data_IF_584957933531
#
_entry.id   IF_584957933531
#
_cell.length_a   1.000
_cell.length_b   1.000
_cell.length_c   1.000
_cell.angle_alpha   90.00
_cell.angle_beta   90.00
_cell.angle_gamma   90.00
#
_symmetry.space_group_name_H-M   'P 1'
#
loop_
_entity.id
_entity.type
_entity.pdbx_description
1 polymer ?
#
# COMPACT_ATOMS: atom_id res chain seq x y z
N UNK A 1 18.47 -2.24 -7.04
CA UNK A 1 17.93 -3.38 -7.78
C UNK A 1 15.89 -3.15 -7.27
N UNK A 2 15.28 -3.50 -8.19
CA UNK A 2 13.81 -3.08 -8.55
C UNK A 2 13.53 -4.34 -7.29
N UNK A 3 12.41 -4.04 -6.70
CA UNK A 3 11.71 -5.06 -5.74
C UNK A 3 10.24 -4.51 -6.15
N UNK A 4 9.58 -5.53 -6.47
CA UNK A 4 7.78 -5.48 -6.12
C UNK A 4 7.34 -6.36 -5.32
N UNK A 5 6.60 -6.02 -4.36
CA UNK A 5 5.50 -6.93 -3.69
C UNK A 5 4.21 -6.89 -4.32
N UNK A 6 3.45 -7.88 -4.36
CA UNK A 6 2.07 -7.79 -4.60
C UNK A 6 1.20 -8.17 -3.54
N UNK A 7 0.48 -6.80 -3.22
CA UNK A 7 -0.30 -7.22 -2.03
C UNK A 7 -2.01 -8.04 -2.56
N UNK A 8 -2.74 -9.08 -1.94
CA UNK A 8 -3.21 -9.84 -2.68
C UNK A 8 -4.37 -10.25 -1.52
N UNK A 9 -5.77 -10.32 -1.32
CA UNK A 9 -6.71 -10.44 -0.78
C UNK A 9 -7.51 -11.91 -1.02
N UNK A 10 -7.45 -12.92 -0.47
CA UNK A 10 -8.07 -14.26 -0.62
C UNK A 10 -9.18 -14.66 0.64
N UNK A 11 -10.71 -15.22 -0.02
CA UNK A 11 -11.21 -16.00 0.79
C UNK A 11 -10.95 -17.60 0.94
N UNK A 12 -10.23 -18.10 0.56
CA UNK A 12 -10.29 -19.38 0.33
C UNK A 12 -10.31 -19.89 -1.26
N UNK A 13 -11.44 -19.40 -1.33
CA UNK A 13 -12.43 -19.48 -3.10
C UNK A 13 -11.75 -18.95 -4.15
N UNK A 14 -11.35 -17.66 -4.14
CA UNK A 14 -10.39 -16.58 -5.31
C UNK A 14 -9.86 -15.86 -4.44
N UNK A 15 -8.59 -15.46 -5.03
CA UNK A 15 -7.85 -15.00 -5.00
C UNK A 15 -7.81 -13.17 -5.79
N UNK A 16 -7.87 -12.15 -5.10
CA UNK A 16 -8.05 -10.75 -5.77
C UNK A 16 -6.63 -9.56 -5.35
N UNK A 17 -6.28 -9.11 -6.33
CA UNK A 17 -5.39 -8.20 -6.33
C UNK A 17 -6.04 -6.68 -5.59
N UNK A 18 -5.26 -6.42 -4.88
CA UNK A 18 -5.27 -5.08 -3.78
C UNK A 18 -4.70 -4.66 -3.98
N UNK A 19 -3.34 -4.37 -4.00
CA UNK A 19 -2.13 -3.29 -4.30
C UNK A 19 -0.96 -4.03 -4.79
N UNK A 20 -0.27 -3.02 -5.25
CA UNK A 20 1.53 -3.67 -5.74
C UNK A 20 2.21 -2.63 -4.81
N UNK A 21 3.39 -2.49 -4.55
CA UNK A 21 4.39 -1.74 -4.07
C UNK A 21 5.93 -2.36 -5.21
N UNK A 22 6.25 -0.92 -5.37
CA UNK A 22 7.64 -1.58 -6.27
C UNK A 22 8.68 0.08 -5.73
N UNK A 23 9.58 -0.50 -5.34
CA UNK A 23 10.82 -0.01 -4.71
C UNK A 23 11.46 -0.05 -6.32
N UNK A 24 12.10 1.38 -6.68
CA UNK A 24 13.16 1.55 -7.64
C UNK A 24 14.39 2.64 -7.49
N UNK A 25 14.75 3.28 -8.45
CA UNK A 25 15.74 3.94 -8.23
C UNK A 25 15.40 5.55 -7.67
N UNK A 26 14.05 5.76 -8.12
CA UNK A 26 13.42 6.53 -7.99
C UNK A 26 12.65 7.30 -6.96
N UNK A 27 12.49 6.49 -5.83
CA UNK A 27 11.55 6.02 -5.10
C UNK A 27 10.73 4.97 -4.55
N UNK A 28 9.77 5.46 -4.18
CA UNK A 28 8.36 3.57 -3.79
C UNK A 28 7.12 4.83 -4.89
N UNK A 29 6.99 3.50 -5.47
CA UNK A 29 5.52 3.69 -6.17
C UNK A 29 4.44 2.43 -5.37
N UNK A 30 3.26 2.81 -5.11
CA UNK A 30 2.50 2.31 -4.41
C UNK A 30 1.14 2.36 -5.51
N UNK A 31 0.22 1.36 -5.70
CA UNK A 31 -0.81 1.52 -6.43
C UNK A 31 -2.19 0.51 -5.27
N UNK A 32 -3.09 1.51 -5.23
CA UNK A 32 -4.22 0.88 -4.60
C UNK A 32 -5.24 0.66 -5.32
N UNK A 33 -5.98 -0.75 -5.67
CA UNK A 33 -7.50 -0.86 -6.72
C UNK A 33 -8.40 -0.97 -5.99
N UNK A 34 -8.99 0.19 -5.43
CA UNK A 34 -10.22 0.26 -4.89
C UNK A 34 -10.93 0.11 -6.68
N UNK A 35 -12.00 -0.73 -6.84
CA UNK A 35 -12.89 -0.60 -8.00
C UNK A 35 -13.59 0.72 -8.18
N UNK A 36 -14.21 1.42 -7.52
CA UNK A 36 -14.86 2.52 -7.33
C UNK A 36 -13.58 3.54 -7.52
N UNK A 37 -12.40 4.17 -6.57
CA UNK A 37 -11.30 4.90 -7.03
C UNK A 37 -10.12 4.00 -6.45
N UNK A 38 -9.02 3.88 -7.90
CA UNK A 38 -8.07 3.72 -8.00
C UNK A 38 -7.00 4.73 -7.25
N UNK A 39 -6.00 4.63 -6.40
CA UNK A 39 -5.08 5.11 -6.37
C UNK A 39 -3.79 5.07 -6.45
N UNK A 40 -3.46 5.93 -6.76
CA UNK A 40 -1.82 5.71 -7.12
C UNK A 40 -1.02 6.69 -6.73
N UNK A 41 0.41 6.20 -6.10
CA UNK A 41 1.27 6.84 -5.22
C UNK A 41 2.13 6.76 -5.38
N UNK A 42 3.55 7.96 -5.53
CA UNK A 42 5.02 8.06 -5.42
C UNK A 42 5.24 8.71 -4.48
N UNK A 43 6.19 8.28 -4.07
CA UNK A 43 7.22 8.69 -3.20
C UNK A 43 8.80 8.76 -3.36
N UNK A 44 9.41 9.70 -4.18
CA UNK A 44 10.44 10.05 -4.55
C UNK A 44 11.50 10.29 -4.00
N UNK A 45 13.08 9.96 -4.19
CA UNK A 45 14.19 10.31 -3.66
C UNK A 45 14.16 11.84 -2.98
N UNK A 46 13.91 12.44 -3.66
CA UNK A 46 14.15 13.84 -2.77
C UNK A 46 12.91 14.27 -2.68
N UNK A 47 12.15 13.58 -1.89
CA UNK A 47 10.73 14.06 -1.29
C UNK A 47 9.74 14.39 -1.80
N UNK A 48 9.66 14.47 -3.50
CA UNK A 48 8.56 14.81 -3.92
C UNK A 48 7.45 13.70 -4.20
N UNK A 49 6.44 14.06 -3.50
CA UNK A 49 5.07 12.74 -3.29
C UNK A 49 4.21 13.12 -4.15
N UNK A 50 3.97 12.34 -4.64
CA UNK A 50 2.37 12.28 -5.53
C UNK A 50 1.28 11.41 -5.18
N UNK A 51 0.08 12.00 -5.40
CA UNK A 51 -1.20 11.15 -5.23
C UNK A 51 -1.67 11.67 -6.28
N UNK A 52 -2.46 10.42 -6.91
CA UNK A 52 -3.58 10.19 -8.27
C UNK A 52 -4.38 9.17 -7.87
N UNK A 53 -6.04 10.10 -7.86
CA UNK A 53 -6.63 9.10 -7.90
C UNK A 53 -6.74 9.01 -9.71
N UNK A 54 -7.11 7.95 -9.84
CA UNK A 54 -7.52 7.64 -11.25
C UNK A 54 -9.30 7.24 -11.25
N UNK A 55 -9.60 8.47 -11.44
CA UNK A 55 -11.34 8.44 -11.63
C UNK A 55 -11.18 7.88 -13.02
N UNK A 56 -10.56 7.56 -14.12
CA UNK A 56 -10.81 6.45 -15.45
C UNK A 56 -10.25 4.95 -15.67
N UNK A 57 -10.91 4.03 -15.23
CA UNK A 57 -10.64 2.64 -16.09
C UNK A 57 -10.05 2.61 -17.17
N UNK A 58 -8.93 1.23 -17.73
CA UNK A 58 -8.24 0.94 -17.27
C UNK A 58 -6.65 1.19 -17.30
N UNK A 59 -5.53 0.88 -16.95
CA UNK A 59 -4.22 0.89 -16.75
C UNK A 59 -3.78 0.32 -18.36
N UNK A 60 -3.52 0.57 -19.07
CA UNK A 60 -2.88 0.62 -20.24
C UNK A 60 -1.61 1.09 -19.86
N UNK A 61 -0.38 0.40 -20.11
CA UNK A 61 1.11 0.93 -20.22
C UNK A 61 1.05 2.31 -20.54
N UNK A 62 1.80 3.65 -19.89
CA UNK A 62 1.99 4.44 -20.25
C UNK A 62 0.97 5.62 -20.73
N UNK A 63 -0.12 6.13 -19.23
CA UNK A 63 -1.13 7.02 -19.18
C UNK A 63 -0.22 7.89 -18.40
N UNK A 64 0.88 9.04 -18.59
CA UNK A 64 0.77 10.51 -18.47
C UNK A 64 -0.46 10.83 -18.64
N UNK A 65 -1.91 11.16 -17.84
CA UNK A 65 -2.69 12.38 -17.98
C UNK A 65 -2.62 13.21 -16.15
N UNK A 66 -2.51 14.20 -17.04
CA UNK A 66 -2.65 15.29 -15.90
C UNK A 66 -3.68 15.13 -15.30
N UNK A 67 -3.68 14.53 -14.01
CA UNK A 67 -4.28 14.88 -12.90
C UNK A 67 -3.87 15.67 -12.05
N UNK A 68 -4.91 16.62 -11.14
CA UNK A 68 -4.43 17.55 -10.49
C UNK A 68 -3.36 16.87 -9.28
N UNK A 69 -2.62 17.54 -9.07
CA UNK A 69 -1.25 17.88 -8.29
C UNK A 69 -2.05 18.36 -6.61
N UNK A 70 -2.49 17.50 -6.23
CA UNK A 70 -2.99 17.82 -4.58
C UNK A 70 -1.56 18.51 -4.50
N UNK A 71 -1.90 20.08 -3.87
CA UNK A 71 -0.38 20.81 -3.34
C UNK A 71 -0.03 20.09 -2.18
N UNK A 72 1.43 19.69 -2.57
CA UNK A 72 1.90 18.73 -1.44
C UNK A 72 3.26 19.53 -0.81
N UNK A 73 2.90 19.40 0.69
CA UNK A 73 4.31 19.85 1.24
C UNK A 73 5.50 19.05 0.86
N UNK A 74 6.65 19.26 0.72
CA UNK A 74 7.50 18.76 0.43
C UNK A 74 7.92 17.89 1.71
N UNK A 75 8.31 16.35 0.97
CA UNK A 75 8.09 15.47 2.97
C UNK A 75 9.91 15.23 2.37
N UNK A 76 9.96 14.57 3.59
CA UNK A 76 11.74 14.72 3.89
C UNK A 76 12.52 13.18 2.47
N UNK A 77 13.26 13.92 2.14
CA UNK A 77 14.11 12.85 1.37
C UNK A 77 14.36 11.51 1.59
N UNK A 78 14.39 10.75 1.04
CA UNK A 78 14.57 9.07 1.35
C UNK A 78 15.83 8.82 1.93
N UNK A 79 16.98 9.46 1.24
CA UNK A 79 18.22 9.58 1.41
C UNK A 79 18.79 9.88 3.10
N UNK A 80 17.94 10.46 3.76
CA UNK A 80 17.94 11.33 4.56
C UNK A 80 17.08 10.96 5.54
N UNK A 81 15.98 10.50 5.38
CA UNK A 81 14.95 9.61 6.17
C UNK A 81 15.26 9.62 7.48
N UNK A 82 15.05 10.21 8.06
CA UNK A 82 14.53 10.43 10.38
C UNK A 82 13.45 10.13 10.57
N UNK A 83 13.07 8.98 11.46
CA UNK A 83 11.84 9.11 11.97
C UNK A 83 10.37 8.00 12.05
N UNK A 84 9.36 8.65 11.48
CA UNK A 84 8.04 7.84 11.26
C UNK A 84 7.37 8.68 10.53
N UNK A 85 6.47 8.43 9.50
CA UNK A 85 5.76 9.22 8.26
C UNK A 85 4.87 8.44 7.91
N UNK A 86 3.65 8.56 8.22
CA UNK A 86 2.43 8.48 6.98
C UNK A 86 2.48 8.63 6.00
N UNK A 87 2.34 7.83 4.76
CA UNK A 87 2.78 8.18 3.67
C UNK A 87 1.28 8.45 3.29
N UNK A 88 0.23 7.73 3.29
CA UNK A 88 -1.19 7.35 3.41
C UNK A 88 -1.95 6.63 4.11
N UNK A 89 -3.11 6.61 4.60
CA UNK A 89 -4.08 5.36 4.67
C UNK A 89 -5.42 5.48 4.36
N UNK A 90 -6.14 4.77 4.47
CA UNK A 90 -7.73 4.33 3.52
C UNK A 90 -8.34 2.98 4.61
N UNK A 91 -9.31 2.85 4.35
CA UNK A 91 -10.17 2.05 4.96
C UNK A 91 -10.69 0.94 4.02
N UNK A 92 -11.12 0.02 4.04
CA UNK A 92 -11.21 -1.16 3.07
C UNK A 92 -12.40 -1.68 3.30
N UNK A 93 -13.76 -1.94 2.82
CA UNK A 93 -14.65 -3.11 2.84
C UNK A 93 -14.60 -4.12 1.76
N UNK A 94 -14.64 -5.57 2.74
CA UNK A 94 -14.12 -6.53 2.36
C UNK A 94 -14.94 -7.68 2.25
N UNK A 95 -16.54 -6.66 2.04
CA UNK A 95 -17.68 -7.98 2.39
C UNK A 95 -17.50 -8.28 0.74
N UNK A 96 -18.24 -9.44 0.69
CA UNK A 96 -18.56 -10.67 -0.78
C UNK A 96 -18.50 -9.44 -2.24
N UNK A 97 -19.36 -8.67 -1.79
CA UNK A 97 -19.82 -7.64 -2.69
C UNK A 97 -18.30 -6.88 -3.30
N UNK A 98 -18.10 -5.82 -1.86
CA UNK A 98 -16.82 -5.53 -2.67
C UNK A 98 -15.33 -6.12 -3.07
N UNK A 99 -15.76 -7.65 -2.47
CA UNK A 99 -14.08 -8.53 -3.17
C UNK A 99 -14.22 -8.64 -4.37
N UNK A 100 -15.94 -8.59 -5.22
CA UNK A 100 -16.02 -9.38 -6.25
C UNK A 100 -15.74 -8.00 -7.03
N UNK A 101 -15.81 -6.71 -6.78
CA UNK A 101 -15.08 -5.98 -7.96
C UNK A 101 -13.52 -5.48 -8.01
N UNK A 102 -12.83 -6.16 -7.46
CA UNK A 102 -11.46 -6.57 -7.55
C UNK A 102 -11.20 -7.16 -8.92
N UNK A 103 -9.74 -7.09 -9.59
CA UNK A 103 -9.52 -7.95 -10.26
C UNK A 103 -9.12 -9.52 -10.08
N UNK A 104 -9.41 -10.37 -10.24
CA UNK A 104 -8.87 -12.14 -10.37
C UNK A 104 -7.11 -11.51 -10.30
N UNK A 105 -5.94 -11.77 -9.04
CA UNK A 105 -4.91 -11.77 -9.34
C UNK A 105 -4.06 -13.06 -10.40
N UNK A 106 -3.59 -12.79 -11.46
CA UNK A 106 -2.63 -13.15 -12.76
C UNK A 106 -1.73 -13.40 -11.57
N UNK A 107 -1.04 -14.56 -11.33
CA UNK A 107 0.08 -14.93 -10.89
C UNK A 107 1.40 -14.74 -12.32
N UNK A 108 1.83 -13.77 -11.42
CA UNK A 108 3.74 -12.97 -12.12
C UNK A 108 4.63 -13.03 -11.28
N UNK A 109 5.67 -13.14 -11.86
CA UNK A 109 7.04 -12.95 -11.34
C UNK A 109 6.85 -11.61 -10.19
N UNK A 110 7.18 -11.49 -8.83
CA UNK A 110 7.60 -10.59 -8.01
C UNK A 110 8.44 -11.08 -6.83
N UNK A 111 9.41 -9.92 -6.24
CA UNK A 111 10.15 -10.39 -4.88
C UNK A 111 9.21 -10.88 -3.99
N UNK A 112 8.12 -10.27 -3.68
CA UNK A 112 6.81 -10.90 -2.66
C UNK A 112 5.64 -10.64 -3.10
N UNK A 113 4.94 -12.30 -2.22
CA UNK A 113 3.04 -11.54 -2.01
C UNK A 113 2.85 -11.78 -0.60
N UNK A 114 2.23 -10.80 -0.62
CA UNK A 114 1.85 -10.71 0.75
C UNK A 114 0.42 -10.81 0.69
N UNK A 115 -0.50 -11.68 1.65
CA UNK A 115 -1.82 -12.14 1.31
C UNK A 115 -2.64 -11.79 2.21
N UNK A 116 -3.90 -11.67 2.10
CA UNK A 116 -4.63 -11.21 3.32
C UNK A 116 -5.77 -11.87 3.43
N UNK A 117 -5.65 -13.26 4.13
CA UNK A 117 -6.82 -13.85 4.06
C UNK A 117 -8.31 -13.54 4.85
N UNK A 118 -9.28 -13.21 4.37
CA UNK A 118 -10.36 -12.82 4.52
C UNK A 118 -11.29 -13.42 6.06
N UNK A 119 -11.07 -14.98 5.65
CA UNK A 119 -11.51 -16.25 6.94
C UNK A 119 -11.13 -15.84 7.70
N UNK A 120 -9.95 -15.35 8.33
CA UNK A 120 -9.34 -14.98 9.76
C UNK A 120 -9.89 -13.60 10.21
N UNK A 121 -10.37 -13.14 9.40
CA UNK A 121 -11.24 -11.54 9.94
C UNK A 121 -12.42 -11.68 10.75
N UNK A 122 -12.46 -11.44 11.90
CA UNK A 122 -13.74 -10.91 12.69
C UNK A 122 -14.87 -10.09 12.21
N UNK A 123 -13.99 -8.80 11.26
CA UNK A 123 -15.34 -8.30 10.58
C UNK A 123 -14.77 -7.75 9.10
N UNK A 124 -15.52 -7.71 8.52
CA UNK A 124 -15.00 -7.43 6.84
C UNK A 124 -14.54 -5.83 6.72
N UNK A 125 -14.18 -5.04 7.85
CA UNK A 125 -13.49 -3.95 7.84
C UNK A 125 -12.27 -3.88 7.95
N UNK A 126 -10.93 -3.31 7.28
CA UNK A 126 -9.88 -3.01 7.44
C UNK A 126 -9.49 -1.59 7.43
N UNK A 127 -8.44 -1.41 8.37
CA UNK A 127 -7.41 0.25 7.54
C UNK A 127 -6.42 -0.29 7.55
N UNK A 128 -5.97 0.07 6.16
CA UNK A 128 -4.67 -0.04 5.67
C UNK A 128 -3.97 1.10 5.64
N UNK A 129 -2.69 0.80 6.01
CA UNK A 129 -1.33 2.29 6.67
C UNK A 129 -0.31 2.01 5.60
N UNK A 130 0.43 2.97 4.87
CA UNK A 130 1.56 3.00 4.85
C UNK A 130 2.11 3.82 4.98
N UNK A 131 3.39 3.66 6.02
CA UNK A 131 4.34 4.22 6.59
C UNK A 131 5.86 4.09 5.97
N UNK A 132 6.77 5.33 6.31
CA UNK A 132 8.25 5.23 6.09
C UNK A 132 8.57 5.23 7.59
N UNK A 133 9.31 4.34 7.78
CA UNK A 133 10.27 4.22 8.92
C UNK A 133 11.63 4.21 8.96
N UNK A 134 12.62 4.96 9.37
CA UNK A 134 13.92 4.84 9.49
C UNK A 134 14.27 3.61 10.25
N UNK A 135 15.72 3.03 9.61
CA UNK A 135 15.77 1.78 10.16
C UNK A 135 16.42 1.53 11.69
N UNK A 136 16.74 2.76 12.20
CA UNK A 136 17.14 2.68 13.50
C UNK A 136 16.32 3.26 14.91
N UNK A 137 14.85 3.24 13.76
CA UNK A 137 13.40 3.34 14.70
C UNK A 137 12.48 1.90 14.75
N UNK A 138 12.31 1.61 16.55
CA UNK A 138 12.05 0.45 16.49
C UNK A 138 10.54 0.16 16.05
N UNK A 139 10.32 -1.27 14.89
CA UNK A 139 9.26 -1.09 14.79
C UNK A 139 8.23 -1.24 15.50
N UNK A 140 6.64 -0.50 15.54
CA UNK A 140 6.19 -0.39 16.22
C UNK A 140 5.52 -2.05 16.27
N UNK A 141 5.81 -3.07 16.37
CA UNK A 141 5.47 -4.53 16.42
C UNK A 141 4.46 -4.71 17.27
N UNK A 142 4.38 -3.89 18.80
CA UNK A 142 3.87 -3.76 19.97
C UNK A 142 3.31 -2.73 20.34
N UNK A 143 2.57 -2.37 19.50
CA UNK A 143 1.80 -1.50 20.18
C UNK A 143 0.45 -2.25 20.71
N UNK A 144 0.66 -1.43 22.24
CA UNK A 144 -0.20 -1.82 23.46
C UNK A 144 -1.63 -0.85 23.37
N UNK A 145 -1.80 -0.86 22.23
CA UNK A 145 -3.26 -0.54 21.61
C UNK A 145 -4.50 -1.37 21.22
N UNK A 146 -5.23 -1.54 21.27
CA UNK A 146 -6.25 -2.49 21.70
C UNK A 146 -6.53 -3.01 20.09
N UNK A 147 -6.10 -1.74 19.15
CA UNK A 147 -6.09 -2.01 17.65
C UNK A 147 -4.95 -1.76 17.00
N UNK A 148 -3.79 -2.64 17.65
CA UNK A 148 -2.44 -2.73 17.33
C UNK A 148 -2.62 -3.41 15.75
N UNK A 149 -2.17 -3.02 14.54
CA UNK A 149 -1.85 -3.84 13.37
C UNK A 149 -1.37 -5.34 13.52
N UNK A 150 -2.71 -5.69 13.20
CA UNK A 150 -2.66 -7.65 12.86
C UNK A 150 -1.19 -8.12 12.19
N UNK A 151 -0.90 -7.20 11.13
CA UNK A 151 0.56 -7.37 10.13
C UNK A 151 0.87 -6.16 9.62
N UNK A 152 2.36 -6.79 9.79
CA UNK A 152 3.53 -5.34 9.87
C UNK A 152 4.24 -6.66 8.37
N UNK A 153 4.38 -5.47 7.25
CA UNK A 153 5.12 -6.04 6.30
C UNK A 153 6.33 -4.49 6.21
N UNK A 154 7.49 -4.89 6.20
CA UNK A 154 8.45 -3.84 5.93
C UNK A 154 9.66 -4.42 4.80
N UNK A 155 9.47 -3.09 3.94
CA UNK A 155 10.76 -3.48 2.82
C UNK A 155 11.74 -3.33 3.44
N UNK A 156 13.18 -3.75 3.14
CA UNK A 156 14.50 -4.10 3.51
C UNK A 156 15.20 -2.96 2.71
N UNK A 157 14.41 -1.82 2.64
CA UNK A 157 15.08 -0.91 1.75
C UNK A 157 15.41 0.58 3.10
N UNK A 158 16.41 1.30 2.57
CA UNK A 158 16.45 2.53 3.66
C UNK A 158 15.62 3.59 3.14
N UNK A 159 14.85 4.14 3.74
CA UNK A 159 13.87 3.89 4.92
C UNK A 159 13.13 2.18 4.46
N UNK A 160 12.48 1.62 5.48
CA UNK A 160 11.71 0.90 5.63
C UNK A 160 10.44 1.19 5.41
N UNK A 161 9.75 0.80 3.87
CA UNK A 161 8.02 1.19 3.96
C UNK A 161 7.48 0.44 4.96
N UNK A 162 6.66 0.32 5.70
CA UNK A 162 6.00 -0.46 6.21
C UNK A 162 4.35 -0.03 6.22
N UNK A 163 3.29 -1.64 5.81
CA UNK A 163 2.19 -1.50 5.42
C UNK A 163 1.75 -2.19 7.02
N UNK A 164 0.77 -0.76 7.49
CA UNK A 164 0.28 -1.39 8.88
C UNK A 164 -1.30 -2.01 8.69
N UNK A 165 -1.91 -3.37 8.50
CA UNK A 165 -3.16 -3.46 8.44
C UNK A 165 -3.97 -3.88 10.07
N UNK A 166 -5.04 -3.07 10.12
CA UNK A 166 -5.78 -3.19 11.54
C UNK A 166 -7.23 -3.86 11.04
N UNK A 167 -7.64 -4.61 11.97
CA UNK A 167 -9.13 -4.74 11.91
C UNK A 167 -10.04 -4.21 12.28
N UNK A 168 -10.89 -3.86 11.44
CA UNK A 168 -11.99 -2.57 12.60
C UNK A 168 -11.64 -0.88 11.83
N UNK A 169 -12.20 0.00 11.61
CA UNK A 169 -12.05 1.28 11.64
C UNK A 169 -12.57 2.10 12.91
#
# INVERSE_FOLDING_TARGET
MMSEIAVVITDGASVRKLSWIKRTSKGFYLSFLDPSNPIHISYHEDGEFHLRKDTTRPIKEDVSLNVPIIPQWPRQPLTNFYGVEEIYSFVLDLSPRSLSCLPSFKKRRCDGIFCIDTRYLRTNIIAVEFKLISRNFPLPLNSTEPHSAFYYFATLTTPWLVICIKEGA
#
